data_IF_183843132849
#
_entry.id   IF_183843132849
#
_cell.length_a   1.000
_cell.length_b   1.000
_cell.length_c   1.000
_cell.angle_alpha   90.00
_cell.angle_beta   90.00
_cell.angle_gamma   90.00
#
_symmetry.space_group_name_H-M   'P 1'
#
loop_
_entity.id
_entity.type
_entity.pdbx_description
1 polymer ?
#
# COMPACT_ATOMS: atom_id res chain seq x y z
N UNK A 1 -10.53 15.40 -8.02
CA UNK A 1 -10.13 13.33 -8.18
C UNK A 1 -9.16 13.67 -6.66
N UNK A 2 -10.13 13.06 -5.80
CA UNK A 2 -9.53 12.38 -4.62
C UNK A 2 -9.20 10.99 -5.18
N UNK A 3 -7.75 11.41 -5.16
CA UNK A 3 -7.09 9.59 -5.35
C UNK A 3 -7.32 8.74 -4.44
N UNK A 4 -8.01 8.01 -4.94
CA UNK A 4 -8.91 6.67 -4.51
C UNK A 4 -8.42 5.99 -3.92
N UNK A 5 -8.49 6.40 -2.25
CA UNK A 5 -7.83 4.60 -1.31
C UNK A 5 -7.90 3.67 -1.39
N UNK A 6 -9.08 3.40 -2.68
CA UNK A 6 -8.99 1.73 -3.03
C UNK A 6 -8.02 1.21 -3.54
N UNK A 7 -6.97 2.53 -4.55
CA UNK A 7 -5.79 1.84 -5.47
C UNK A 7 -4.48 1.58 -4.05
N UNK A 8 -4.28 2.24 -3.13
CA UNK A 8 -3.76 1.79 -2.03
C UNK A 8 -4.14 0.49 -1.72
N UNK A 9 -5.15 0.61 -1.26
CA UNK A 9 -5.46 -1.21 -0.71
C UNK A 9 -5.07 -2.47 -1.61
N UNK A 10 -5.10 -2.00 -3.12
CA UNK A 10 -5.05 -2.90 -4.16
C UNK A 10 -3.42 -3.08 -3.85
N UNK A 11 -2.79 -2.18 -3.67
CA UNK A 11 -1.40 -1.93 -3.84
C UNK A 11 -0.43 -3.02 -2.51
N UNK A 12 -1.63 -2.55 -1.65
CA UNK A 12 -1.21 -3.44 -0.08
C UNK A 12 -1.50 -4.93 -0.51
N UNK A 13 -2.86 -5.31 -1.04
CA UNK A 13 -2.64 -6.49 -1.79
C UNK A 13 -1.66 -7.19 -2.44
N UNK A 14 -1.45 -6.48 -3.21
CA UNK A 14 -0.28 -7.06 -4.33
C UNK A 14 1.62 -7.52 -3.24
N UNK A 15 1.58 -6.34 -2.61
CA UNK A 15 2.75 -6.92 -1.67
C UNK A 15 3.04 -7.53 -0.69
N UNK A 16 1.42 -7.75 0.06
CA UNK A 16 1.46 -8.94 0.46
C UNK A 16 1.70 -10.18 0.39
N UNK A 17 0.87 -10.31 -1.14
CA UNK A 17 0.83 -11.52 -1.91
C UNK A 17 2.43 -12.03 -2.47
N UNK A 18 3.17 -10.52 -2.71
CA UNK A 18 4.44 -11.56 -3.83
C UNK A 18 5.26 -10.95 -2.16
N UNK A 19 5.36 -11.13 -0.95
CA UNK A 19 5.81 -11.05 0.14
C UNK A 19 5.55 -12.52 0.98
N UNK A 20 4.72 -13.35 0.50
CA UNK A 20 4.02 -14.61 1.10
C UNK A 20 3.39 -14.36 2.53
N UNK A 21 2.81 -12.92 2.75
CA UNK A 21 2.59 -12.90 3.95
C UNK A 21 3.65 -12.01 5.33
N UNK A 22 4.71 -12.44 4.94
CA UNK A 22 5.95 -11.76 5.38
C UNK A 22 5.96 -10.11 5.96
N UNK A 23 5.29 -9.34 4.74
CA UNK A 23 4.97 -7.81 4.92
C UNK A 23 4.50 -7.12 5.88
N UNK A 24 4.58 -6.57 6.82
CA UNK A 24 3.91 -5.98 7.73
C UNK A 24 2.56 -4.92 6.68
N UNK A 25 1.57 -4.96 6.65
CA UNK A 25 0.57 -4.27 6.13
C UNK A 25 0.73 -2.78 6.74
N UNK A 26 0.92 -2.31 7.80
CA UNK A 26 0.68 -0.70 8.25
C UNK A 26 2.50 -0.47 7.43
N UNK A 27 3.67 -0.73 7.75
CA UNK A 27 4.64 -0.68 6.95
C UNK A 27 4.73 -0.46 5.65
N UNK A 28 3.64 -1.44 4.74
CA UNK A 28 3.39 -1.62 3.41
C UNK A 28 2.59 -0.21 2.89
N UNK A 29 1.86 0.44 4.01
CA UNK A 29 0.72 1.00 3.92
C UNK A 29 1.73 2.63 3.90
N UNK A 30 2.47 2.92 4.94
CA UNK A 30 3.43 3.87 5.47
C UNK A 30 4.33 4.00 3.79
N UNK A 31 4.61 3.17 3.41
CA UNK A 31 5.68 3.35 2.42
C UNK A 31 5.04 3.57 0.88
N UNK A 32 3.65 3.17 0.64
CA UNK A 32 2.51 3.32 -0.25
C UNK A 32 2.39 4.60 -0.52
N UNK A 33 2.45 5.50 0.77
CA UNK A 33 1.71 6.76 1.19
C UNK A 33 2.68 7.47 1.20
N UNK A 34 3.78 7.56 1.10
CA UNK A 34 5.09 8.41 0.87
C UNK A 34 5.46 8.26 -0.17
N UNK A 35 5.47 7.14 -0.60
CA UNK A 35 5.59 6.55 -2.78
C UNK A 35 5.00 7.70 -3.52
N UNK A 36 3.37 7.81 -3.26
CA UNK A 36 2.19 8.20 -3.95
C UNK A 36 2.38 9.51 -3.40
N UNK A 37 2.74 10.63 -2.43
CA UNK A 37 3.02 11.77 -2.30
C UNK A 37 1.31 11.68 -1.27
N UNK A 38 0.75 11.09 -1.11
CA UNK A 38 -0.50 11.26 -0.18
C UNK A 38 -0.23 11.50 0.84
N UNK A 39 -0.27 12.07 1.31
CA UNK A 39 -0.14 12.97 2.85
C UNK A 39 -1.51 13.70 3.05
#
# INVERSE_FOLDING_TARGET
>A
VQAKPSMIGWFVGQVMKASGGKANPQAVNEILKKKLGVE
#
